data_IF_364172526930
#
_entry.id   IF_364172526930
#
_cell.length_a   1.000
_cell.length_b   1.000
_cell.length_c   1.000
_cell.angle_alpha   90.00
_cell.angle_beta   90.00
_cell.angle_gamma   90.00
#
_symmetry.space_group_name_H-M   'P 1'
#
loop_
_entity.id
_entity.type
_entity.pdbx_description
1 polymer ?
#
# COMPACT_ATOMS: atom_id res chain seq x y z
N UNK A 1 49.46 -19.00 14.73
CA UNK A 1 49.01 -17.98 14.78
C UNK A 1 48.59 -17.22 13.67
N UNK A 2 48.56 -17.58 12.24
CA UNK A 2 48.25 -17.44 11.04
C UNK A 2 46.75 -18.13 11.05
N UNK A 3 46.59 -19.15 11.29
CA UNK A 3 44.92 -20.20 11.30
C UNK A 3 44.08 -19.97 12.01
N UNK A 4 43.98 -19.12 13.09
CA UNK A 4 43.33 -18.75 13.97
C UNK A 4 42.80 -17.47 13.59
N UNK A 5 43.78 -16.33 12.55
CA UNK A 5 43.07 -15.43 12.26
C UNK A 5 42.15 -15.26 10.98
N UNK A 6 42.14 -16.58 10.04
CA UNK A 6 41.95 -17.10 8.69
C UNK A 6 40.14 -17.83 9.35
N UNK A 7 40.05 -18.35 10.29
CA UNK A 7 38.57 -18.94 11.03
C UNK A 7 37.85 -17.81 11.34
N UNK A 8 38.48 -16.70 12.07
CA UNK A 8 37.75 -15.73 12.95
C UNK A 8 37.06 -15.08 11.57
N UNK A 9 37.35 -14.53 10.14
CA UNK A 9 36.96 -13.82 9.34
C UNK A 9 35.91 -14.54 8.87
N UNK A 10 35.91 -15.83 8.43
CA UNK A 10 34.93 -16.49 7.56
C UNK A 10 33.40 -16.96 8.82
N UNK A 11 33.38 -16.73 9.27
CA UNK A 11 32.20 -17.04 10.52
C UNK A 11 31.41 -15.50 10.50
N UNK A 12 32.31 -14.35 10.08
CA UNK A 12 31.20 -12.93 10.31
C UNK A 12 31.19 -12.47 8.70
N UNK A 13 32.03 -12.96 7.55
CA UNK A 13 31.12 -13.05 6.31
C UNK A 13 29.33 -13.90 6.06
N UNK A 14 30.10 -15.28 6.52
CA UNK A 14 28.43 -15.93 6.54
C UNK A 14 27.28 -15.26 6.83
N UNK A 15 27.36 -14.72 7.92
CA UNK A 15 25.64 -14.04 9.37
C UNK A 15 25.77 -12.79 8.16
N UNK A 16 26.43 -12.01 7.42
CA UNK A 16 26.01 -11.03 6.66
C UNK A 16 25.25 -11.11 5.06
N UNK A 17 25.42 -12.91 4.71
CA UNK A 17 24.62 -13.74 3.46
C UNK A 17 23.33 -13.87 3.86
N UNK A 18 23.10 -14.93 4.88
CA UNK A 18 21.64 -14.73 5.52
C UNK A 18 20.57 -13.82 5.93
N UNK A 19 21.29 -12.66 6.35
CA UNK A 19 20.35 -11.67 6.37
C UNK A 19 19.63 -10.81 5.31
N UNK A 20 20.65 -10.74 4.47
CA UNK A 20 20.21 -9.56 3.35
C UNK A 20 19.51 -10.70 1.82
N UNK A 21 19.44 -12.20 2.35
CA UNK A 21 18.82 -12.71 1.16
C UNK A 21 17.21 -12.76 1.87
N UNK A 22 17.27 -12.66 3.09
CA UNK A 22 15.76 -12.95 3.65
C UNK A 22 14.67 -11.31 3.25
N UNK A 23 15.68 -10.39 2.89
CA UNK A 23 15.06 -9.65 2.49
C UNK A 23 14.21 -9.12 0.47
N UNK A 24 15.10 -9.98 0.16
CA UNK A 24 15.45 -9.87 -1.45
C UNK A 24 14.32 -10.61 -2.63
N UNK A 25 13.79 -11.21 -1.76
CA UNK A 25 12.72 -12.70 -2.73
C UNK A 25 11.10 -12.62 -2.57
N UNK A 26 10.81 -11.18 -1.97
CA UNK A 26 9.17 -11.08 -1.91
C UNK A 26 9.05 -10.46 -3.41
N UNK A 27 9.34 -11.21 -4.41
CA UNK A 27 8.82 -10.52 -5.96
C UNK A 27 7.09 -10.50 -5.51
N UNK A 28 6.76 -9.44 -5.48
CA UNK A 28 4.81 -9.30 -5.50
C UNK A 28 4.74 -9.85 -6.86
N UNK A 29 4.12 -10.28 -6.68
CA UNK A 29 2.99 -11.39 -7.82
C UNK A 29 2.63 -9.55 -8.79
N UNK A 30 2.52 -9.86 -10.05
CA UNK A 30 2.04 -8.96 -11.09
C UNK A 30 1.07 -8.65 -10.15
N UNK A 31 1.38 -6.74 -10.23
CA UNK A 31 0.31 -6.11 -9.55
C UNK A 31 -1.33 -5.81 -10.72
N UNK A 32 -2.15 -5.99 -10.46
CA UNK A 32 -3.40 -6.10 -11.31
C UNK A 32 -3.34 -4.56 -11.39
N UNK A 33 -3.37 -4.28 -12.89
CA UNK A 33 -3.15 -3.53 -13.43
C UNK A 33 -4.94 -2.06 -13.23
N UNK A 34 -5.72 -3.07 -13.47
CA UNK A 34 -7.04 -2.29 -13.06
C UNK A 34 -7.37 -1.79 -11.45
N UNK A 35 -6.71 -2.66 -10.26
CA UNK A 35 -6.55 -1.67 -9.01
C UNK A 35 -5.81 -0.74 -8.96
N UNK A 36 -4.64 -0.15 -10.16
CA UNK A 36 -3.57 0.84 -9.97
C UNK A 36 -4.36 1.61 -10.35
N UNK A 37 -5.22 1.23 -11.68
CA UNK A 37 -6.38 2.56 -12.52
C UNK A 37 -7.21 3.00 -11.44
N UNK A 38 -7.92 2.24 -10.22
CA UNK A 38 -8.74 2.23 -9.83
C UNK A 38 -8.88 3.43 -8.42
N UNK A 39 -7.93 2.96 -8.27
CA UNK A 39 -6.36 3.91 -7.19
C UNK A 39 -6.88 5.26 -7.66
N UNK A 40 -6.15 5.14 -8.67
CA UNK A 40 -5.76 6.55 -9.28
C UNK A 40 -7.20 6.97 -9.90
N UNK A 41 -7.77 6.87 -9.66
CA UNK A 41 -9.24 7.44 -9.82
C UNK A 41 -9.70 7.47 -8.95
N UNK A 42 -9.71 7.09 -7.76
CA UNK A 42 -10.54 7.29 -6.64
C UNK A 42 -9.96 8.36 -6.38
N UNK A 43 -8.32 8.65 -6.44
CA UNK A 43 -7.41 9.73 -5.43
C UNK A 43 -7.50 10.88 -6.42
N UNK A 44 -7.91 10.48 -7.71
CA UNK A 44 -8.18 12.22 -8.74
C UNK A 44 -9.33 12.92 -8.81
N UNK A 45 -10.20 11.98 -7.77
CA UNK A 45 -11.62 12.44 -7.19
C UNK A 45 -11.85 13.27 -5.78
N UNK A 46 -11.07 12.39 -5.20
CA UNK A 46 -10.81 13.27 -3.93
C UNK A 46 -10.05 14.43 -4.15
N UNK A 47 -9.21 14.35 -4.97
CA UNK A 47 -8.56 15.76 -5.29
C UNK A 47 -9.92 17.18 -6.01
N UNK A 48 -10.61 16.48 -6.79
CA UNK A 48 -11.21 17.42 -7.13
C UNK A 48 -12.74 17.59 -6.45
N UNK A 49 -12.60 16.97 -5.26
CA UNK A 49 -13.61 16.89 -4.76
C UNK A 49 -14.91 16.30 -5.15
N UNK A 50 -14.93 15.39 -5.98
CA UNK A 50 -15.88 14.47 -6.61
C UNK A 50 -15.86 13.32 -5.82
N UNK A 51 -16.24 13.10 -4.60
CA UNK A 51 -17.46 12.38 -3.83
C UNK A 51 -17.73 11.21 -4.19
N UNK A 52 -18.75 11.59 -5.66
CA UNK A 52 -19.68 10.79 -5.80
C UNK A 52 -18.73 10.05 -7.36
N UNK A 53 -18.10 10.15 -7.36
CA UNK A 53 -17.02 9.25 -7.98
C UNK A 53 -15.99 8.52 -7.37
N UNK A 54 -15.88 9.04 -6.39
CA UNK A 54 -14.91 8.58 -5.32
C UNK A 54 -15.56 7.19 -4.64
N UNK A 55 -16.99 7.41 -4.27
CA UNK A 55 -17.38 6.67 -3.73
C UNK A 55 -18.06 5.48 -4.98
N UNK A 56 -18.12 5.26 -6.36
CA UNK A 56 -18.09 4.35 -6.93
C UNK A 56 -17.45 3.21 -6.92
N UNK A 57 -16.39 3.54 -6.67
CA UNK A 57 -14.49 3.30 -6.53
C UNK A 57 -14.76 2.18 -4.81
N UNK A 58 -15.56 2.87 -3.69
CA UNK A 58 -15.51 2.54 -2.60
C UNK A 58 -15.84 0.81 -2.53
N UNK A 59 -15.32 -0.16 -1.62
CA UNK A 59 -15.42 -1.22 -1.71
C UNK A 59 -17.25 -1.40 -1.64
N UNK A 60 -18.04 -2.56 -1.81
CA UNK A 60 -19.23 -3.18 -2.09
C UNK A 60 -20.16 -2.94 -0.66
N UNK A 61 -19.06 -2.93 0.55
CA UNK A 61 -19.99 -3.28 1.82
C UNK A 61 -19.77 -1.29 2.47
N UNK A 62 -19.23 -0.66 2.17
CA UNK A 62 -19.40 0.73 1.96
C UNK A 62 -20.29 1.07 1.37
N UNK A 63 -20.29 0.51 0.01
CA UNK A 63 -21.75 1.25 -0.64
C UNK A 63 -22.71 1.15 -0.20
N UNK A 64 -22.86 0.15 0.37
CA UNK A 64 -24.39 -0.62 1.18
C UNK A 64 -24.63 0.34 2.25
N UNK A 65 -23.65 0.82 3.04
CA UNK A 65 -23.47 1.19 4.17
C UNK A 65 -23.67 2.83 4.81
N UNK A 66 -23.11 3.47 3.19
CA UNK A 66 -22.98 5.13 3.81
C UNK A 66 -23.74 5.19 2.53
N UNK A 67 -24.59 6.03 2.57
CA UNK A 67 -24.69 7.04 1.17
C UNK A 67 -23.61 8.20 0.86
N UNK A 68 -23.44 8.45 -0.09
CA UNK A 68 -22.44 9.80 -1.03
C UNK A 68 -22.19 10.87 0.41
N UNK A 69 -23.19 11.64 0.89
CA UNK A 69 -23.01 12.23 1.73
C UNK A 69 -22.56 11.93 2.67
N UNK A 70 -22.73 10.60 3.45
CA UNK A 70 -22.60 10.07 4.68
C UNK A 70 -20.81 9.72 4.66
N UNK A 71 -20.53 9.51 3.69
CA UNK A 71 -19.34 8.83 2.67
C UNK A 71 -18.22 9.81 2.81
N UNK A 72 -19.07 11.17 2.40
CA UNK A 72 -17.74 12.11 2.23
C UNK A 72 -17.47 12.56 3.89
N UNK A 73 -18.47 12.86 4.29
CA UNK A 73 -18.38 13.54 5.70
C UNK A 73 -17.16 11.94 6.67
N UNK A 74 -17.82 10.74 6.60
CA UNK A 74 -16.77 10.02 7.28
C UNK A 74 -15.30 10.64 6.43
N UNK A 75 -14.90 10.56 4.95
CA UNK A 75 -14.12 10.05 4.62
C UNK A 75 -13.23 11.79 5.15
N UNK A 76 -13.76 13.03 5.00
CA UNK A 76 -13.24 14.36 5.49
C UNK A 76 -12.73 14.46 7.26
N UNK A 77 -13.44 13.51 7.89
CA UNK A 77 -13.27 13.32 9.32
C UNK A 77 -12.46 12.81 9.61
N UNK A 78 -12.75 10.87 8.89
CA UNK A 78 -11.83 10.73 9.95
C UNK A 78 -10.80 9.73 9.03
N UNK A 79 -10.54 10.12 7.42
CA UNK A 79 -10.08 9.48 6.61
C UNK A 79 -9.55 10.43 6.13
N UNK A 80 -8.89 12.04 6.52
CA UNK A 80 -8.43 13.24 5.57
C UNK A 80 -7.20 13.16 5.02
N UNK A 81 -6.20 11.88 5.52
CA UNK A 81 -5.12 11.66 4.93
C UNK A 81 -5.80 11.25 3.43
N UNK A 82 -6.68 10.84 2.99
CA UNK A 82 -6.86 10.52 1.73
C UNK A 82 -7.38 11.14 0.45
N UNK A 83 -7.82 12.39 1.40
CA UNK A 83 -7.95 13.59 0.46
C UNK A 83 -6.81 14.39 0.63
N UNK A 84 -5.88 14.52 1.31
CA UNK A 84 -4.31 15.23 1.98
C UNK A 84 -3.19 14.51 0.91
N UNK A 85 -3.67 13.64 0.23
CA UNK A 85 -2.18 12.27 -0.43
C UNK A 85 -1.42 13.40 -1.13
N UNK A 86 -0.57 13.28 -1.76
CA UNK A 86 0.15 14.01 -3.23
C UNK A 86 0.38 12.64 -3.50
N UNK A 87 0.53 11.56 -3.08
CA UNK A 87 0.71 10.22 -3.91
C UNK A 87 0.22 9.35 -3.05
N UNK A 88 0.36 8.17 -3.88
CA UNK A 88 0.41 6.55 -3.57
C UNK A 88 1.24 5.77 -3.96
N UNK A 89 1.10 4.99 -3.31
CA UNK A 89 2.34 3.64 -3.44
C UNK A 89 2.04 2.53 -2.69
N UNK A 90 2.18 1.35 -3.86
CA UNK A 90 1.87 0.14 -4.25
C UNK A 90 2.65 -1.29 -2.65
N UNK A 91 2.18 -1.19 -1.65
CA UNK A 91 2.60 -2.85 -1.53
C UNK A 91 2.31 -4.09 -1.69
N UNK A 92 2.53 -5.01 -0.58
CA UNK A 92 2.18 -6.38 -1.16
C UNK A 92 1.09 -6.42 -1.97
N UNK A 93 0.76 -7.19 -2.96
CA UNK A 93 -0.61 -7.90 -3.31
C UNK A 93 -0.72 -9.31 -2.88
N UNK A 94 -1.86 -10.04 -2.13
CA UNK A 94 -2.11 -11.10 -1.60
C UNK A 94 -3.24 -11.09 -2.90
N UNK A 95 -2.73 -12.25 -3.88
CA UNK A 95 -3.53 -12.73 -4.46
C UNK A 95 -3.90 -14.52 -4.14
N UNK A 96 -5.05 -14.28 -4.15
CA UNK A 96 -6.03 -15.97 -3.98
C UNK A 96 -7.28 -15.76 -4.94
N UNK A 97 -6.73 -17.18 -6.17
CA UNK A 97 -7.40 -17.38 -6.81
C UNK A 97 -7.92 -16.08 -7.63
N UNK A 98 -9.40 -15.79 -7.77
CA UNK A 98 -9.47 -14.96 -8.22
C UNK A 98 -10.18 -13.30 -7.71
N UNK A 99 -9.68 -13.26 -6.54
CA UNK A 99 -9.27 -12.58 -5.64
C UNK A 99 -7.80 -11.39 -5.19
N UNK A 100 -7.97 -10.21 -5.25
CA UNK A 100 -6.64 -10.14 -4.69
C UNK A 100 -7.03 -9.07 -3.28
N UNK A 101 -5.77 -8.30 -2.51
CA UNK A 101 -5.99 -7.75 -1.48
C UNK A 101 -4.48 -6.86 -1.61
N UNK A 102 -4.49 -5.46 -2.05
CA UNK A 102 -3.51 -4.81 -1.87
C UNK A 102 -3.59 -3.64 -0.91
N UNK A 103 -2.46 -3.82 -0.65
CA UNK A 103 -1.60 -2.54 0.56
C UNK A 103 -1.88 -1.10 -0.29
N UNK A 104 -2.41 -0.46 -0.06
CA UNK A 104 -2.12 1.23 -0.65
C UNK A 104 -1.65 2.26 0.32
N UNK A 105 -0.67 2.77 0.08
CA UNK A 105 0.00 3.44 0.94
C UNK A 105 -0.49 5.33 0.58
N UNK A 106 -0.84 6.10 1.29
CA UNK A 106 -1.67 7.38 0.90
C UNK A 106 -0.02 8.56 1.58
N UNK A 107 0.59 9.17 0.93
CA UNK A 107 1.35 9.95 1.12
C UNK A 107 0.99 11.11 1.36
N UNK A 108 0.89 12.43 2.34
CA UNK A 108 0.78 13.70 2.08
C UNK A 108 2.37 14.19 2.36
N UNK A 109 1.90 15.73 1.75
CA UNK A 109 3.34 16.61 1.94
C UNK A 109 3.85 17.18 2.71
N UNK A 110 3.42 16.47 4.19
CA UNK A 110 4.01 16.79 5.06
C UNK A 110 5.03 15.52 5.70
N UNK A 111 4.55 14.38 4.46
CA UNK A 111 5.07 13.23 5.25
C UNK A 111 4.71 11.84 5.69
N UNK A 112 3.22 12.20 6.11
CA UNK A 112 2.29 11.81 6.65
C UNK A 112 1.81 10.55 6.03
N UNK A 113 2.16 9.34 6.18
CA UNK A 113 1.48 7.62 5.41
C UNK A 113 0.34 7.41 6.21
N UNK A 114 -0.31 7.34 5.61
CA UNK A 114 -1.84 6.17 5.94
C UNK A 114 -1.82 5.21 4.71
N UNK A 115 -1.99 3.66 5.42
CA UNK A 115 -2.59 2.55 4.62
C UNK A 115 -3.59 1.89 4.55
N UNK A 116 -3.86 2.14 3.42
CA UNK A 116 -5.55 1.24 3.54
C UNK A 116 -5.66 -0.26 2.22
N UNK A 117 -6.36 -0.82 2.93
CA UNK A 117 -6.97 -2.25 1.76
C UNK A 117 -7.84 -2.13 0.67
N UNK A 118 -7.31 -2.47 -0.27
CA UNK A 118 -7.51 -2.36 -1.25
C UNK A 118 -8.42 -4.00 -2.34
N UNK A 119 -9.46 -4.20 -2.41
CA UNK A 119 -9.90 -5.10 -2.82
C UNK A 119 -10.48 -5.27 -4.33
#
# INVERSE_FOLDING_TARGET
MKTALLLFLLCVCGGAFIVAHRVSDRVSPPFPRELFTVVNQQLAAFRSADFQSAYRHAATGVQQKFTVPQFEEMVRHNYPEMTRACRVEFGLANVQGASAVVQVFFLAANGSVRSFLYH
#
